data_IF_600716081054
#
_entry.id   IF_600716081054
#
_cell.length_a   1.000
_cell.length_b   1.000
_cell.length_c   1.000
_cell.angle_alpha   90.00
_cell.angle_beta   90.00
_cell.angle_gamma   90.00
#
_symmetry.space_group_name_H-M   'P 1'
#
loop_
_entity.id
_entity.type
_entity.pdbx_description
1 polymer ?
#
# COMPACT_ATOMS: atom_id res chain seq x y z
N UNK A 1 -37.36 -60.08 -11.25
CA UNK A 1 -37.66 -58.63 -11.63
C UNK A 1 -36.93 -57.73 -11.68
N UNK A 2 -37.07 -56.80 -12.80
CA UNK A 2 -35.94 -55.72 -12.92
C UNK A 2 -37.08 -54.04 -13.00
N UNK A 3 -37.26 -53.70 -12.30
CA UNK A 3 -37.61 -52.54 -12.18
C UNK A 3 -36.96 -51.12 -12.01
N UNK A 4 -36.96 -50.76 -12.80
CA UNK A 4 -36.02 -48.82 -13.02
C UNK A 4 -37.54 -48.72 -14.18
N UNK A 5 -38.05 -47.23 -14.33
CA UNK A 5 -37.29 -46.03 -14.03
C UNK A 5 -38.35 -44.58 -13.85
N UNK A 6 -37.22 -43.41 -13.42
CA UNK A 6 -37.99 -41.86 -13.91
C UNK A 6 -37.84 -41.74 -12.60
N UNK A 7 -37.11 -40.92 -11.95
CA UNK A 7 -36.71 -39.12 -12.74
C UNK A 7 -37.87 -38.29 -11.94
N UNK A 8 -37.82 -37.23 -11.40
CA UNK A 8 -38.46 -35.92 -11.01
C UNK A 8 -37.21 -35.38 -10.41
N UNK A 9 -36.43 -34.58 -11.17
CA UNK A 9 -36.20 -33.45 -10.52
C UNK A 9 -37.21 -31.54 -10.12
N UNK A 10 -36.64 -30.88 -8.82
CA UNK A 10 -37.04 -29.56 -8.65
C UNK A 10 -36.24 -29.41 -8.60
N UNK A 11 -35.60 -28.53 -9.91
CA UNK A 11 -35.05 -27.33 -9.93
C UNK A 11 -35.47 -26.07 -9.10
N UNK A 12 -35.53 -25.46 -8.83
CA UNK A 12 -36.48 -24.17 -8.58
C UNK A 12 -36.13 -23.06 -7.31
N UNK A 13 -35.94 -21.97 -7.36
CA UNK A 13 -35.68 -20.73 -6.00
C UNK A 13 -34.98 -21.43 -4.62
N UNK A 14 -34.08 -20.23 -4.28
CA UNK A 14 -34.20 -19.49 -4.34
C UNK A 14 -32.59 -18.62 -4.45
N UNK A 15 -32.98 -17.62 -5.95
CA UNK A 15 -31.92 -16.83 -6.11
C UNK A 15 -32.46 -15.33 -5.80
N UNK A 16 -31.45 -14.30 -5.53
CA UNK A 16 -31.87 -13.22 -4.59
C UNK A 16 -31.82 -12.75 -3.73
N UNK A 17 -30.34 -12.23 -3.53
CA UNK A 17 -30.06 -11.12 -2.19
C UNK A 17 -28.42 -11.45 -2.72
N UNK A 18 -28.08 -10.67 -3.83
CA UNK A 18 -27.24 -9.96 -4.73
C UNK A 18 -27.96 -8.61 -4.04
N UNK A 19 -27.38 -7.73 -3.08
CA UNK A 19 -27.45 -6.51 -3.07
C UNK A 19 -26.13 -6.11 -2.94
N UNK A 20 -26.86 -5.85 -4.82
CA UNK A 20 -25.81 -4.76 -6.06
C UNK A 20 -26.62 -3.56 -5.34
N UNK A 21 -25.42 -2.88 -4.18
CA UNK A 21 -24.63 -1.75 -3.79
C UNK A 21 -24.17 -0.84 -5.19
N UNK A 22 -24.87 -0.45 -6.05
CA UNK A 22 -24.68 0.56 -7.68
C UNK A 22 -24.08 1.47 -6.42
N UNK A 23 -23.03 1.25 -5.32
CA UNK A 23 -22.72 2.81 -5.49
C UNK A 23 -22.37 3.88 -6.16
N UNK A 24 -23.53 4.64 -6.60
CA UNK A 24 -23.50 5.89 -7.61
C UNK A 24 -21.34 6.17 -7.67
N UNK A 25 -20.97 5.99 -8.71
CA UNK A 25 -19.62 6.42 -8.98
C UNK A 25 -20.14 7.95 -9.06
N UNK A 26 -20.08 8.54 -7.76
CA UNK A 26 -19.72 10.12 -8.37
C UNK A 26 -18.23 10.07 -8.75
N UNK A 27 -17.83 10.80 -9.64
CA UNK A 27 -16.48 10.71 -10.55
C UNK A 27 -15.33 11.15 -10.12
N UNK A 28 -14.84 10.70 -8.68
CA UNK A 28 -13.42 11.35 -8.02
C UNK A 28 -12.56 11.03 -9.32
N UNK A 29 -12.39 12.47 -9.68
CA UNK A 29 -11.38 12.53 -10.30
C UNK A 29 -9.94 11.69 -9.61
N UNK A 30 -9.42 10.24 -10.50
CA UNK A 30 -8.12 9.40 -9.53
C UNK A 30 -7.14 10.48 -8.38
N UNK A 31 -8.05 9.76 -7.18
CA UNK A 31 -7.50 10.71 -5.83
C UNK A 31 -6.31 10.59 -5.86
N UNK A 32 -5.13 11.21 -5.87
CA UNK A 32 -3.78 11.33 -5.64
C UNK A 32 -4.08 10.80 -4.20
N UNK A 33 -3.91 9.99 -4.08
CA UNK A 33 -4.21 9.11 -2.68
C UNK A 33 -3.11 7.88 -2.17
N UNK A 34 -3.04 7.75 -0.80
CA UNK A 34 -2.71 5.88 -0.22
C UNK A 34 -3.49 5.84 0.39
N UNK A 35 -3.93 4.54 0.57
CA UNK A 35 -5.03 3.75 1.19
C UNK A 35 -4.33 2.53 1.64
N UNK A 36 -4.16 2.06 2.91
CA UNK A 36 -4.06 0.40 3.17
C UNK A 36 -4.76 -0.11 4.73
N UNK A 37 -4.85 -1.15 4.68
CA UNK A 37 -5.03 -1.97 6.11
C UNK A 37 -4.31 -1.80 7.11
N UNK A 38 -4.43 -1.51 8.87
CA UNK A 38 -3.54 -1.50 9.44
C UNK A 38 -4.29 -2.29 10.74
N UNK A 39 -3.57 -3.49 11.08
CA UNK A 39 -3.92 -4.27 11.77
C UNK A 39 -5.50 -4.32 11.82
N UNK A 40 -6.24 -4.54 10.41
CA UNK A 40 -7.14 -4.98 9.69
C UNK A 40 -8.48 -3.64 9.91
N UNK A 41 -8.18 -2.50 10.73
CA UNK A 41 -8.36 -0.85 9.99
C UNK A 41 -8.23 -0.30 8.94
N UNK A 42 -8.99 -0.19 8.27
CA UNK A 42 -8.87 0.71 7.06
C UNK A 42 -8.18 2.58 7.52
N UNK A 43 -6.90 2.69 7.05
CA UNK A 43 -6.63 3.82 6.99
C UNK A 43 -6.22 4.72 5.56
N UNK A 44 -6.53 5.99 5.04
CA UNK A 44 -6.49 6.72 4.06
C UNK A 44 -6.12 7.97 4.02
N UNK A 45 -5.20 8.35 2.92
CA UNK A 45 -4.66 9.56 3.04
C UNK A 45 -5.15 10.28 1.74
N UNK A 46 -6.14 11.78 1.72
CA UNK A 46 -6.60 12.36 0.72
C UNK A 46 -5.48 12.90 -0.04
N UNK A 47 -4.19 12.99 -0.24
CA UNK A 47 -3.34 13.62 -0.68
C UNK A 47 -1.72 12.46 -0.60
N UNK A 48 -1.85 12.19 -1.84
CA UNK A 48 0.04 11.37 -2.04
C UNK A 48 0.64 11.84 -3.21
N UNK A 49 2.12 11.98 -2.97
CA UNK A 49 3.04 12.62 -3.74
C UNK A 49 4.29 11.76 -4.11
N UNK A 50 5.09 11.39 -5.49
CA UNK A 50 6.06 11.07 -5.19
C UNK A 50 7.29 12.11 -5.85
N UNK A 51 8.62 12.21 -5.15
CA UNK A 51 9.22 12.98 -4.96
C UNK A 51 10.98 12.27 -5.11
N UNK A 52 12.29 12.64 -5.94
CA UNK A 52 13.37 12.02 -5.80
C UNK A 52 13.72 12.90 -4.92
N UNK A 53 14.70 12.11 -3.54
CA UNK A 53 15.51 12.22 -2.66
C UNK A 53 17.03 11.49 -2.63
N UNK A 54 17.64 12.19 -1.89
CA UNK A 54 19.20 11.63 -2.09
C UNK A 54 19.34 11.40 -0.54
N UNK A 55 19.67 10.16 -0.13
CA UNK A 55 19.78 9.75 1.42
C UNK A 55 21.30 9.43 1.44
N UNK A 56 21.89 10.12 2.16
CA UNK A 56 23.73 10.16 1.76
C UNK A 56 24.21 10.48 0.57
N UNK A 57 24.54 9.08 -0.01
CA UNK A 57 25.31 9.03 -1.27
C UNK A 57 24.21 8.28 -2.58
N UNK A 58 22.88 8.05 -1.90
CA UNK A 58 21.92 7.20 -2.58
C UNK A 58 20.56 7.61 -2.94
N UNK A 59 20.41 7.75 -4.26
CA UNK A 59 19.33 8.07 -5.16
C UNK A 59 17.66 7.57 -4.52
N UNK A 60 17.01 8.11 -3.54
CA UNK A 60 15.34 7.22 -3.79
C UNK A 60 14.52 7.78 -4.19
N UNK A 61 13.45 7.40 -4.01
CA UNK A 61 12.10 7.55 -4.49
C UNK A 61 11.24 7.67 -3.27
N UNK A 62 10.90 8.92 -2.65
CA UNK A 62 9.94 9.15 -1.74
C UNK A 62 8.93 8.51 -2.33
N UNK A 63 7.66 8.23 -1.58
CA UNK A 63 6.23 8.00 -1.69
C UNK A 63 5.39 8.24 -0.66
N UNK A 64 5.10 9.32 -0.25
CA UNK A 64 4.15 10.15 0.81
C UNK A 64 2.63 10.57 0.61
N UNK A 65 2.04 9.47 1.59
CA UNK A 65 0.72 9.65 1.76
C UNK A 65 0.14 10.27 2.70
N UNK A 66 -0.57 11.31 3.05
CA UNK A 66 -1.06 13.07 3.81
C UNK A 66 -1.95 13.03 3.87
N UNK A 67 -2.59 13.92 5.20
CA UNK A 67 -4.18 14.39 4.80
C UNK A 67 -3.35 15.96 4.64
N UNK A 68 -4.14 16.50 3.48
CA UNK A 68 -4.64 17.95 3.59
C UNK A 68 -5.57 18.48 3.58
N UNK A 69 -5.72 19.29 4.59
CA UNK A 69 -6.76 20.44 4.86
C UNK A 69 -6.58 21.79 4.93
N UNK A 70 -7.17 22.75 3.92
CA UNK A 70 -6.78 24.01 3.93
C UNK A 70 -5.47 24.06 3.90
N UNK A 71 -4.71 23.50 3.19
CA UNK A 71 -3.72 23.54 2.56
C UNK A 71 -2.62 23.53 3.59
N UNK A 72 -3.20 23.03 4.40
CA UNK A 72 -1.73 22.55 5.27
C UNK A 72 -1.77 21.06 5.90
N UNK A 73 -0.65 20.42 6.27
CA UNK A 73 -0.43 19.18 5.65
C UNK A 73 -0.26 18.63 7.47
N UNK A 74 -1.36 17.61 7.67
CA UNK A 74 -1.84 16.41 8.70
C UNK A 74 -0.35 16.11 9.42
N UNK A 75 -0.55 15.51 10.88
CA UNK A 75 0.72 15.06 11.80
C UNK A 75 0.64 13.97 11.26
N UNK A 76 0.41 13.25 10.50
CA UNK A 76 0.02 11.65 10.22
C UNK A 76 0.53 11.37 8.93
N UNK A 77 1.45 10.40 8.48
CA UNK A 77 1.46 10.13 7.03
C UNK A 77 2.39 8.86 7.24
N UNK A 78 1.67 8.37 5.95
CA UNK A 78 2.77 6.85 5.62
C UNK A 78 3.45 7.14 4.08
N UNK A 79 4.72 6.72 4.34
CA UNK A 79 6.06 6.74 3.27
C UNK A 79 6.40 5.62 2.83
N UNK A 80 6.06 5.53 1.77
CA UNK A 80 7.26 4.33 0.92
C UNK A 80 8.51 5.46 0.34
N UNK A 81 9.62 4.41 0.97
CA UNK A 81 11.20 5.12 0.33
C UNK A 81 11.05 3.69 -0.28
N UNK A 82 11.51 4.03 -1.74
CA UNK A 82 12.21 3.19 -2.69
C UNK A 82 14.06 3.30 -2.80
N UNK A 83 14.94 2.78 -2.54
CA UNK A 83 16.28 2.59 -3.08
C UNK A 83 16.94 2.80 -3.99
N UNK A 84 16.44 3.75 -5.16
CA UNK A 84 15.78 3.71 -6.57
C UNK A 84 16.43 5.21 -7.13
N UNK A 85 16.43 4.84 -8.43
CA UNK A 85 16.44 6.56 -9.33
C UNK A 85 15.27 6.63 -9.69
N UNK A 86 14.89 7.56 -9.79
CA UNK A 86 13.42 7.94 -9.78
C UNK A 86 13.03 7.96 -11.76
N UNK A 87 14.62 8.56 -12.19
CA UNK A 87 14.50 8.01 -13.29
C UNK A 87 14.09 7.16 -14.65
N UNK A 88 14.67 6.06 -13.29
CA UNK A 88 14.58 4.77 -14.05
C UNK A 88 13.57 3.52 -13.44
N UNK A 89 12.31 4.54 -12.52
CA UNK A 89 11.25 3.60 -12.45
C UNK A 89 10.21 3.25 -13.60
N UNK A 90 10.28 2.16 -13.54
CA UNK A 90 9.30 1.38 -14.38
C UNK A 90 8.24 0.52 -13.47
N UNK A 91 6.69 0.16 -14.60
CA UNK A 91 5.66 -0.48 -14.42
C UNK A 91 6.08 -1.54 -14.32
N UNK A 92 5.35 -2.27 -13.37
CA UNK A 92 5.85 -4.19 -13.32
C UNK A 92 6.97 -4.43 -12.19
N UNK A 93 7.68 -2.99 -11.59
CA UNK A 93 8.95 -3.33 -10.59
C UNK A 93 8.45 -3.72 -9.45
N UNK A 94 8.77 -4.78 -8.75
CA UNK A 94 9.35 -4.97 -6.88
C UNK A 94 10.25 -4.43 -6.21
N UNK A 95 10.27 -4.16 -5.30
CA UNK A 95 10.74 -4.14 -4.42
C UNK A 95 10.55 -4.42 -3.34
N UNK A 96 11.00 -5.61 -2.80
CA UNK A 96 10.66 -6.30 -1.39
C UNK A 96 11.54 -5.45 -0.18
N UNK A 97 11.09 -5.66 0.84
CA UNK A 97 12.03 -4.55 2.37
C UNK A 97 13.08 -5.53 2.37
N UNK A 98 14.42 -4.12 2.35
CA UNK A 98 15.45 -4.27 2.42
C UNK A 98 16.07 -4.88 3.93
N UNK A 99 17.58 -5.37 3.97
CA UNK A 99 17.94 -5.92 4.54
C UNK A 99 19.32 -4.62 5.50
N UNK A 100 18.56 -3.11 4.75
CA UNK A 100 19.73 -2.30 4.45
C UNK A 100 18.94 -0.95 4.00
N UNK A 101 18.91 0.17 4.95
CA UNK A 101 18.54 1.67 4.30
C UNK A 101 19.12 1.59 3.09
N UNK A 102 20.24 1.40 2.74
CA UNK A 102 21.02 1.37 1.29
C UNK A 102 21.12 0.52 0.65
N UNK A 103 20.25 -0.11 0.86
CA UNK A 103 20.45 -1.80 -0.50
C UNK A 103 19.45 -0.93 -1.60
N UNK A 104 19.97 -0.91 -2.51
CA UNK A 104 19.55 -0.90 -3.69
C UNK A 104 18.42 -1.79 -3.91
N UNK A 105 17.38 -1.52 -4.95
CA UNK A 105 16.19 -1.97 -5.12
C UNK A 105 15.52 -2.40 -4.56
N UNK A 106 15.38 -1.88 -3.10
CA UNK A 106 14.94 -2.38 -2.19
C UNK A 106 13.96 -1.11 -1.85
N UNK A 107 12.64 -1.48 -0.75
CA UNK A 107 12.02 -0.63 -0.08
C UNK A 107 12.09 -1.10 1.03
N UNK A 108 11.56 0.77 1.74
CA UNK A 108 11.20 1.09 2.73
C UNK A 108 10.13 1.65 3.41
N UNK A 109 9.07 1.06 4.61
CA UNK A 109 7.94 1.15 4.96
C UNK A 109 7.92 2.35 6.30
N UNK A 110 7.37 3.36 6.12
CA UNK A 110 7.13 4.35 7.35
C UNK A 110 5.91 4.74 7.79
N UNK A 111 5.40 4.93 9.12
CA UNK A 111 4.04 5.05 9.30
C UNK A 111 4.02 6.11 10.58
N UNK A 112 3.81 7.32 9.96
CA UNK A 112 4.05 8.18 11.05
C UNK A 112 2.86 8.55 11.93
N UNK A 113 2.61 7.93 13.24
CA UNK A 113 1.60 8.18 13.49
C UNK A 113 0.99 9.46 14.48
N UNK A 114 2.10 10.32 14.56
CA UNK A 114 1.99 12.03 15.11
C UNK A 114 3.49 12.44 14.29
N UNK A 115 3.65 13.53 13.97
CA UNK A 115 4.82 14.34 14.59
C UNK A 115 6.24 13.52 14.78
N UNK A 116 5.61 13.08 16.02
CA UNK A 116 7.26 12.05 16.23
C UNK A 116 7.64 10.84 16.27
N UNK A 117 5.83 10.36 16.10
CA UNK A 117 6.24 8.83 16.49
C UNK A 117 5.94 7.96 15.49
N UNK A 118 7.22 7.20 14.82
CA UNK A 118 7.63 6.56 13.54
C UNK A 118 7.59 4.72 14.00
N UNK A 119 7.12 4.53 13.26
CA UNK A 119 7.42 2.98 13.05
C UNK A 119 7.52 2.72 11.65
N UNK A 120 8.62 1.35 11.37
CA UNK A 120 8.97 1.20 10.08
C UNK A 120 9.38 -0.27 9.91
N UNK A 121 9.46 -0.74 8.73
CA UNK A 121 9.63 -2.23 8.38
C UNK A 121 11.47 -1.58 9.31
N UNK A 122 12.21 -3.07 9.23
CA UNK A 122 13.39 -3.18 10.26
C UNK A 122 14.09 -4.13 9.23
N UNK A 123 15.51 -3.82 9.14
CA UNK A 123 16.49 -4.84 8.90
C UNK A 123 16.31 -6.29 8.73
N UNK A 124 16.42 -6.51 10.07
CA UNK A 124 16.19 -8.03 10.72
C UNK A 124 14.42 -8.40 10.35
N UNK A 125 13.74 -8.15 9.18
CA UNK A 125 12.65 -8.62 8.89
C UNK A 125 12.42 -8.37 8.07
N UNK A 126 12.38 -8.67 6.83
CA UNK A 126 12.52 -8.15 5.81
C UNK A 126 11.03 -9.24 4.63
N UNK A 127 9.90 -8.62 5.43
CA UNK A 127 8.59 -9.09 5.21
C UNK A 127 7.77 -8.03 4.55
N UNK A 128 7.54 -8.39 3.33
CA UNK A 128 6.66 -7.20 2.85
C UNK A 128 7.42 -6.84 1.54
N UNK A 129 6.71 -6.17 0.41
CA UNK A 129 6.69 -5.98 -0.58
C UNK A 129 6.34 -4.18 -1.33
N UNK A 130 6.90 -3.49 -2.01
CA UNK A 130 6.34 -2.29 -2.84
C UNK A 130 6.22 -3.13 -4.50
N UNK A 131 5.41 -2.86 -4.87
CA UNK A 131 5.12 -3.17 -6.20
C UNK A 131 4.73 -1.92 -7.20
N UNK A 132 5.20 -1.35 -8.00
CA UNK A 132 5.09 0.04 -8.69
C UNK A 132 4.04 -0.79 -10.00
N UNK A 133 2.87 -0.37 -9.93
CA UNK A 133 1.54 -1.23 -10.99
C UNK A 133 1.68 -0.33 -12.21
N UNK A 134 2.06 1.31 -12.15
CA UNK A 134 2.18 2.31 -13.29
C UNK A 134 2.63 3.60 -12.83
N UNK A 135 3.66 3.85 -14.17
CA UNK A 135 4.43 4.96 -14.34
C UNK A 135 4.28 5.52 -15.35
N UNK A 136 3.42 7.14 -15.30
CA UNK A 136 3.41 7.77 -16.31
C UNK A 136 4.59 9.30 -15.72
N UNK A 137 4.12 9.79 -17.06
CA UNK A 137 4.89 11.69 -16.87
C UNK A 137 3.81 11.96 -15.22
N UNK A 138 2.80 11.98 -15.01
CA UNK A 138 1.83 12.61 -14.10
C UNK A 138 2.19 11.80 -12.62
N UNK A 139 2.50 10.33 -12.74
CA UNK A 139 1.69 9.89 -11.63
C UNK A 139 2.72 8.88 -11.73
N UNK A 140 2.70 7.72 -10.32
CA UNK A 140 3.13 6.75 -9.95
C UNK A 140 2.06 6.12 -9.31
N UNK A 141 2.06 4.74 -9.96
CA UNK A 141 0.66 4.11 -9.24
C UNK A 141 1.91 2.36 -8.27
N UNK A 142 1.18 2.11 -7.00
CA UNK A 142 1.49 0.90 -6.74
C UNK A 142 0.68 0.44 -5.25
N UNK A 143 1.74 -0.71 -5.10
CA UNK A 143 0.88 -1.52 -4.47
C UNK A 143 2.03 -1.77 -3.51
N UNK A 144 1.61 -1.74 -1.93
CA UNK A 144 2.66 -2.32 -0.79
C UNK A 144 2.07 -3.34 0.37
N UNK A 145 2.40 -4.02 1.42
CA UNK A 145 2.32 -4.82 2.54
C UNK A 145 3.51 -4.74 3.42
N UNK A 146 3.39 -5.17 4.19
CA UNK A 146 4.79 -5.41 4.96
C UNK A 146 4.08 -5.74 6.51
N UNK A 147 5.10 -5.13 7.90
CA UNK A 147 5.40 -5.47 9.14
C UNK A 147 6.04 -3.87 9.55
N UNK A 148 5.72 -3.39 10.29
CA UNK A 148 5.98 -2.45 10.74
C UNK A 148 6.78 -2.26 12.75
N UNK A 149 7.44 -2.00 12.91
CA UNK A 149 8.45 -2.43 14.23
C UNK A 149 8.73 -0.54 14.60
N UNK A 150 8.87 -0.83 15.72
CA UNK A 150 9.46 0.46 16.75
C UNK A 150 10.91 0.69 15.89
N UNK A 151 11.23 2.46 16.39
CA UNK A 151 12.39 2.19 15.51
C UNK A 151 13.46 1.97 15.52
N UNK A 152 13.57 1.54 17.21
CA UNK A 152 14.78 0.96 17.91
C UNK A 152 14.42 -0.47 18.05
N UNK A 153 13.61 -1.46 17.37
CA UNK A 153 13.52 -2.35 17.21
C UNK A 153 14.28 -2.99 15.91
N UNK A 154 15.62 -3.04 15.90
CA UNK A 154 16.21 -2.98 14.26
C UNK A 154 16.77 -4.70 14.02
N UNK A 155 16.05 -5.65 14.95
CA UNK A 155 15.69 -7.20 14.77
C UNK A 155 14.81 -7.49 14.27
N UNK A 156 13.50 -6.72 14.49
CA UNK A 156 12.10 -6.34 13.94
C UNK A 156 11.69 -7.67 14.82
N UNK A 157 11.72 -7.85 16.30
CA UNK A 157 11.46 -9.45 17.18
C UNK A 157 9.72 -8.92 17.07
N UNK A 158 9.53 -7.43 17.65
CA UNK A 158 8.09 -6.98 18.34
C UNK A 158 7.08 -5.98 17.09
N UNK A 159 6.45 -6.75 16.07
CA UNK A 159 5.57 -6.43 15.48
C UNK A 159 5.17 -5.79 15.88
N UNK A 160 4.45 -4.21 15.53
CA UNK A 160 3.49 -3.15 16.08
C UNK A 160 2.32 -3.07 15.14
N UNK A 161 2.82 -3.00 13.86
CA UNK A 161 1.49 -2.63 12.73
C UNK A 161 1.70 -4.04 11.80
N UNK A 162 0.62 -4.72 11.28
CA UNK A 162 0.59 -5.34 10.01
C UNK A 162 -0.52 -4.23 9.49
N UNK A 163 0.48 -4.29 7.78
CA UNK A 163 0.37 -3.51 6.82
C UNK A 163 -0.46 -4.40 5.68
N UNK A 164 -1.84 -4.32 5.23
CA UNK A 164 -2.31 -5.15 3.83
C UNK A 164 -2.66 -4.22 2.97
N UNK A 165 -3.40 -4.62 2.16
CA UNK A 165 -4.08 -4.47 0.84
C UNK A 165 -3.63 -2.59 0.45
N UNK A 166 -2.52 -1.97 0.82
CA UNK A 166 -1.67 -0.89 0.03
C UNK A 166 -1.68 -0.69 -0.99
N UNK A 167 -2.06 0.53 -1.03
CA UNK A 167 -2.15 1.08 -2.93
C UNK A 167 -1.51 2.64 -2.46
N UNK A 168 -1.32 2.54 -3.33
CA UNK A 168 -1.10 4.60 -3.77
C UNK A 168 -1.06 5.07 -5.23
N UNK A 169 -1.86 5.98 -5.32
CA UNK A 169 -1.24 6.95 -6.94
C UNK A 169 -1.01 8.41 -6.60
N UNK A 170 0.49 8.53 -6.33
CA UNK A 170 1.24 9.43 -6.00
C UNK A 170 1.15 10.14 -7.33
N UNK A 171 1.16 11.83 -7.47
CA UNK A 171 1.41 12.33 -8.13
C UNK A 171 3.02 12.84 -8.46
N UNK A 172 3.95 12.97 -9.77
CA UNK A 172 5.05 13.21 -9.46
C UNK A 172 5.22 14.77 -9.73
#
# INVERSE_FOLDING_TARGET
MKIIPKLILPALLIGLLFNSCKKNDSGSSPGMAMKFNCNGKAISFNSCYAEATTVGNTSEVMITGVNITNSKHGTTSFEVALTHDFNTLKSGQTYPIGRSISQVDAATLFYFTTATNVFNTQPGNTEGTVTVTEVTSATVKGTFSGKLFAEDDLEGQSMVYTITNGEFTAKK
#
